data_IF_722197575693
#
_entry.id   IF_722197575693
#
_cell.length_a   1.000
_cell.length_b   1.000
_cell.length_c   1.000
_cell.angle_alpha   90.00
_cell.angle_beta   90.00
_cell.angle_gamma   90.00
#
_symmetry.space_group_name_H-M   'P 1'
#
loop_
_entity.id
_entity.type
_entity.pdbx_description
1 polymer ?
#
# COMPACT_ATOMS: atom_id res chain seq x y z
N UNK A 1 0.83 21.54 -15.37
CA UNK A 1 1.08 21.96 -14.32
C UNK A 1 2.48 21.32 -13.55
N UNK A 2 3.51 22.34 -13.08
CA UNK A 2 4.28 21.45 -12.13
C UNK A 2 3.80 21.52 -10.62
N UNK A 3 3.41 20.45 -10.22
CA UNK A 3 3.32 19.87 -8.88
C UNK A 3 4.08 21.26 -7.77
N UNK A 4 3.72 21.98 -6.71
CA UNK A 4 4.76 22.91 -5.99
C UNK A 4 4.99 21.48 -5.02
N UNK A 5 4.14 20.30 -4.22
CA UNK A 5 4.94 20.01 -3.71
C UNK A 5 4.96 18.16 -3.67
N UNK A 6 5.77 17.47 -3.48
CA UNK A 6 6.00 16.27 -4.01
C UNK A 6 5.95 15.18 -2.82
N UNK A 7 5.16 14.78 -2.55
CA UNK A 7 4.60 13.44 -1.35
C UNK A 7 5.69 12.43 -1.49
N UNK A 8 6.59 11.71 -0.62
CA UNK A 8 6.93 10.50 -0.24
C UNK A 8 5.58 9.58 -0.04
N UNK A 9 4.67 9.52 0.35
CA UNK A 9 3.80 8.50 0.85
C UNK A 9 2.51 8.56 -0.59
N UNK A 10 1.87 7.79 -0.83
CA UNK A 10 1.17 7.22 -1.65
C UNK A 10 -0.06 8.69 -1.69
N UNK A 11 -0.69 8.93 -2.55
CA UNK A 11 -1.47 10.17 -2.83
C UNK A 11 -2.76 10.25 -3.58
N UNK A 12 -3.61 10.82 -3.81
CA UNK A 12 -4.37 11.42 -4.78
C UNK A 12 -4.10 13.06 -5.03
N UNK A 13 -4.43 13.32 -6.27
CA UNK A 13 -4.48 14.91 -6.25
C UNK A 13 -5.28 15.32 -7.22
N UNK A 14 -5.90 16.39 -7.01
CA UNK A 14 -7.24 17.41 -8.03
C UNK A 14 -6.30 18.41 -8.55
N UNK A 15 -6.61 19.20 -9.23
CA UNK A 15 -6.74 20.38 -9.81
C UNK A 15 -7.62 21.30 -10.31
N UNK A 16 -7.59 22.83 -9.79
CA UNK A 16 -8.52 23.64 -9.83
C UNK A 16 -7.87 24.65 -10.76
N UNK A 17 -8.31 24.73 -12.33
CA UNK A 17 -7.62 25.91 -13.19
C UNK A 17 -8.49 26.67 -12.98
N UNK A 18 -8.18 28.48 -13.29
CA UNK A 18 -8.79 29.26 -13.33
C UNK A 18 -10.21 29.71 -12.75
N UNK A 19 -10.30 29.10 -11.61
CA UNK A 19 -11.18 29.13 -10.83
C UNK A 19 -11.75 30.79 -10.37
N UNK A 20 -13.07 31.29 -10.46
CA UNK A 20 -13.65 32.65 -10.17
C UNK A 20 -13.85 32.81 -8.78
N UNK A 21 -12.77 32.60 -8.15
CA UNK A 21 -12.65 33.04 -6.95
C UNK A 21 -11.43 33.91 -6.27
N UNK A 22 -10.96 34.42 -5.22
CA UNK A 22 -10.24 35.31 -4.58
C UNK A 22 -9.05 34.01 -4.65
N UNK A 23 -7.69 34.77 -4.58
CA UNK A 23 -6.25 34.10 -3.94
C UNK A 23 -6.21 34.02 -2.95
N UNK A 24 -6.55 35.33 -2.22
CA UNK A 24 -6.41 35.50 -0.52
C UNK A 24 -7.34 35.11 0.10
N UNK A 25 -8.68 34.86 -0.50
CA UNK A 25 -9.81 33.67 0.26
C UNK A 25 -9.08 32.72 0.16
N UNK A 26 -8.75 31.80 -0.97
CA UNK A 26 -8.22 30.58 -0.77
C UNK A 26 -6.81 29.87 -0.05
N UNK A 27 -5.98 31.13 0.14
CA UNK A 27 -4.78 31.04 0.58
C UNK A 27 -5.10 30.93 2.43
N UNK A 28 -6.38 31.51 2.63
CA UNK A 28 -6.62 31.67 4.31
C UNK A 28 -7.33 30.47 4.02
N UNK A 29 -8.30 30.12 3.51
CA UNK A 29 -9.36 28.49 3.43
C UNK A 29 -7.77 26.83 3.25
N UNK A 30 -6.87 27.63 2.39
CA UNK A 30 -5.82 26.74 2.34
C UNK A 30 -5.06 26.30 3.41
N UNK A 31 -4.77 27.11 4.12
CA UNK A 31 -3.44 27.35 5.32
C UNK A 31 -4.58 26.71 6.55
N UNK A 32 -5.68 26.80 6.51
CA UNK A 32 -6.87 26.46 7.51
C UNK A 32 -7.00 25.23 7.17
N UNK A 33 -6.94 24.37 6.11
CA UNK A 33 -7.29 22.71 6.02
C UNK A 33 -5.85 21.93 6.03
N UNK A 34 -4.65 22.53 5.62
CA UNK A 34 -3.61 22.34 5.35
C UNK A 34 -3.37 20.93 6.58
N UNK A 35 -2.38 19.75 6.66
CA UNK A 35 -1.96 18.92 7.54
C UNK A 35 -3.54 18.61 8.32
N UNK A 36 -4.73 19.12 7.81
CA UNK A 36 -5.93 18.35 8.72
C UNK A 36 -6.35 16.79 8.04
N UNK A 37 -6.94 16.06 8.80
CA UNK A 37 -7.67 14.75 8.41
C UNK A 37 -8.43 15.41 7.45
N UNK A 38 -9.02 14.47 6.09
CA UNK A 38 -10.34 14.64 5.28
C UNK A 38 -11.18 15.08 5.64
N UNK A 39 -11.84 14.37 6.92
CA UNK A 39 -13.07 14.70 7.50
C UNK A 39 -13.37 15.90 8.36
N UNK A 40 -11.94 16.06 8.96
CA UNK A 40 -12.06 17.34 9.87
C UNK A 40 -12.22 19.02 8.53
N UNK A 41 -11.89 18.59 7.38
CA UNK A 41 -11.50 19.35 6.35
C UNK A 41 -13.10 19.74 5.80
N UNK A 42 -13.49 18.73 5.82
CA UNK A 42 -14.80 18.45 4.70
C UNK A 42 -15.54 19.71 5.74
N UNK A 43 -15.75 18.64 6.87
CA UNK A 43 -16.61 19.67 8.06
C UNK A 43 -16.33 21.05 8.51
N UNK A 44 -15.44 21.16 8.47
CA UNK A 44 -14.77 23.38 8.37
C UNK A 44 -15.39 23.74 7.33
N UNK A 45 -15.50 23.10 6.00
CA UNK A 45 -16.04 23.78 4.87
C UNK A 45 -17.51 23.92 4.82
N UNK A 46 -17.77 23.04 5.05
CA UNK A 46 -19.47 22.75 5.58
C UNK A 46 -20.28 23.93 6.50
N UNK A 47 -19.41 24.04 7.49
CA UNK A 47 -19.60 25.06 8.94
C UNK A 47 -19.37 26.32 8.22
N UNK A 48 -18.23 27.04 7.43
CA UNK A 48 -18.24 28.15 6.97
C UNK A 48 -19.36 28.49 5.97
N UNK A 49 -19.53 27.62 5.14
CA UNK A 49 -20.49 27.80 4.20
C UNK A 49 -21.82 27.76 4.83
N UNK A 50 -22.11 26.93 5.45
CA UNK A 50 -23.54 27.18 7.07
C UNK A 50 -22.93 28.70 7.70
N UNK A 51 -21.92 29.07 7.71
CA UNK A 51 -21.68 30.04 8.26
C UNK A 51 -22.19 30.43 10.00
N UNK A 52 -21.92 29.26 10.11
CA UNK A 52 -21.97 28.89 12.03
C UNK A 52 -20.26 28.83 12.73
N UNK A 53 -19.68 29.08 11.36
CA UNK A 53 -17.89 29.57 12.08
C UNK A 53 -17.14 30.56 10.85
N UNK A 54 -17.16 31.49 11.73
CA UNK A 54 -15.90 32.37 11.07
C UNK A 54 -14.11 32.05 11.19
N UNK A 55 -13.45 32.53 9.98
CA UNK A 55 -12.33 32.31 10.15
C UNK A 55 -11.98 34.17 9.75
N UNK A 56 -11.24 34.92 10.86
CA UNK A 56 -10.85 35.99 10.50
C UNK A 56 -11.85 37.00 10.08
N UNK A 57 -13.09 36.59 11.09
CA UNK A 57 -14.25 37.40 10.79
C UNK A 57 -15.28 37.42 9.43
N UNK A 58 -14.53 36.13 8.37
CA UNK A 58 -15.12 35.79 7.18
C UNK A 58 -15.56 34.94 7.41
N UNK A 59 -16.48 34.59 6.50
CA UNK A 59 -17.00 32.58 6.41
C UNK A 59 -16.33 32.32 4.85
N UNK A 60 -15.94 33.21 4.14
CA UNK A 60 -15.38 33.21 2.67
C UNK A 60 -16.07 31.95 2.16
N UNK A 61 -17.36 32.07 1.83
CA UNK A 61 -18.44 31.27 1.96
C UNK A 61 -18.49 30.09 0.08
N UNK A 62 -18.19 31.48 -0.92
CA UNK A 62 -17.92 31.14 -2.56
C UNK A 62 -16.72 30.17 -2.25
N UNK A 63 -15.14 31.05 -1.72
CA UNK A 63 -14.25 29.95 -1.95
C UNK A 63 -14.41 28.81 -0.88
N UNK A 64 -14.93 28.34 -0.12
CA UNK A 64 -15.03 27.16 0.27
C UNK A 64 -15.75 25.92 -0.24
N UNK A 65 -17.23 26.89 -0.78
CA UNK A 65 -17.59 25.66 -2.11
C UNK A 65 -16.97 25.51 -2.89
N UNK A 66 -16.14 26.34 -3.61
CA UNK A 66 -15.33 25.94 -4.53
C UNK A 66 -14.05 24.29 -4.30
N UNK A 67 -13.67 24.71 -3.36
CA UNK A 67 -12.60 23.68 -2.54
C UNK A 67 -13.40 22.35 -2.06
N UNK A 68 -14.84 22.12 -1.42
CA UNK A 68 -15.43 21.11 -1.23
C UNK A 68 -15.65 20.08 -2.39
N UNK A 69 -15.94 21.47 -3.95
CA UNK A 69 -16.34 20.33 -4.95
C UNK A 69 -14.67 19.55 -5.26
N UNK A 70 -13.43 20.95 -5.18
CA UNK A 70 -12.00 19.77 -5.63
C UNK A 70 -12.04 18.61 -4.39
N UNK A 71 -12.23 18.62 -3.50
CA UNK A 71 -12.16 17.93 -1.88
C UNK A 71 -12.80 16.40 -2.73
N UNK A 72 -14.21 16.59 -3.11
CA UNK A 72 -14.76 15.74 -3.41
C UNK A 72 -14.23 14.56 -4.64
N UNK A 73 -13.63 15.65 -5.50
CA UNK A 73 -13.33 15.23 -6.66
C UNK A 73 -11.90 13.93 -6.18
N UNK A 74 -11.66 14.46 -5.11
CA UNK A 74 -9.69 14.38 -4.88
C UNK A 74 -10.47 13.33 -4.04
N UNK A 75 -11.03 12.53 -3.47
CA UNK A 75 -11.65 11.91 -2.42
C UNK A 75 -12.23 10.62 -2.92
N UNK A 76 -12.73 11.15 -4.68
CA UNK A 76 -12.48 9.96 -5.55
C UNK A 76 -12.05 9.30 -6.36
N UNK A 77 -11.22 10.31 -6.65
CA UNK A 77 -9.77 9.85 -7.12
C UNK A 77 -9.00 9.09 -6.18
N UNK A 78 -9.12 9.31 -4.89
CA UNK A 78 -8.72 8.36 -3.93
C UNK A 78 -8.73 7.00 -3.66
N UNK A 79 -10.12 6.82 -3.54
CA UNK A 79 -11.14 5.77 -4.01
C UNK A 79 -10.38 4.79 -4.91
N UNK A 80 -10.48 5.24 -6.09
CA UNK A 80 -10.07 4.76 -7.35
C UNK A 80 -9.06 4.00 -7.35
N UNK A 81 -7.68 5.02 -6.45
CA UNK A 81 -6.63 4.73 -6.45
C UNK A 81 -6.28 3.51 -5.17
N UNK A 82 -7.39 3.30 -4.54
CA UNK A 82 -7.61 2.04 -3.64
C UNK A 82 -7.02 2.55 -2.17
N UNK A 83 -6.78 4.36 -2.16
CA UNK A 83 -6.27 4.97 -0.57
C UNK A 83 -7.51 4.46 0.28
N UNK A 84 -6.92 4.47 1.66
CA UNK A 84 -7.76 4.09 2.85
C UNK A 84 -8.05 5.56 3.06
N UNK A 85 -9.56 6.04 3.33
CA UNK A 85 -10.31 6.98 3.23
C UNK A 85 -10.13 7.77 4.67
N UNK A 86 -9.93 6.86 5.91
CA UNK A 86 -9.85 6.92 6.96
C UNK A 86 -8.31 7.66 7.30
N UNK A 87 -7.34 8.06 6.71
CA UNK A 87 -6.18 8.09 6.63
C UNK A 87 -5.70 9.31 5.66
N UNK A 88 -6.22 9.38 5.01
CA UNK A 88 -6.16 10.79 4.12
C UNK A 88 -6.43 11.92 4.56
N UNK A 89 -4.95 12.72 4.65
CA UNK A 89 -4.70 13.88 5.03
C UNK A 89 -4.80 15.14 4.07
N UNK A 90 -5.26 16.41 3.67
CA UNK A 90 -4.84 17.20 2.90
C UNK A 90 -4.13 17.67 2.70
N UNK A 91 -3.09 17.85 1.99
CA UNK A 91 -2.33 18.93 1.22
C UNK A 91 -2.87 20.13 0.32
N UNK A 92 -3.24 21.34 0.15
CA UNK A 92 -3.61 22.20 -0.46
C UNK A 92 -2.93 23.50 -0.25
N UNK A 93 -2.87 24.15 -1.99
CA UNK A 93 -2.12 25.01 -2.20
C UNK A 93 -2.96 26.18 -3.19
N UNK A 94 -2.99 27.43 -2.96
CA UNK A 94 -3.43 28.38 -3.70
C UNK A 94 -2.71 29.14 -4.58
N UNK A 95 -2.73 29.06 -5.94
CA UNK A 95 -1.90 30.48 -6.94
C UNK A 95 -2.63 31.36 -7.73
N UNK A 96 -2.12 32.26 -8.04
CA UNK A 96 -2.59 33.33 -9.07
C UNK A 96 -2.88 32.76 -10.44
N UNK A 97 -4.13 32.90 -10.23
CA UNK A 97 -4.73 32.93 -11.98
C UNK A 97 -4.49 33.54 -12.96
N UNK A 98 -5.12 33.23 -13.90
CA UNK A 98 -5.41 34.26 -15.59
C UNK A 98 -5.65 35.60 -14.76
N UNK A 99 -4.47 36.83 -15.30
CA UNK A 99 -5.35 38.20 -14.97
C UNK A 99 -6.05 38.57 -16.28
N UNK A 100 -7.38 38.33 -16.16
CA UNK A 100 -8.62 39.15 -17.59
C UNK A 100 -8.71 40.18 -16.93
N UNK A 101 -8.78 41.09 -17.71
CA UNK A 101 -9.38 42.37 -17.64
C UNK A 101 -11.02 43.08 -17.76
N UNK A 102 -11.46 43.60 -17.01
CA UNK A 102 -12.80 44.07 -17.35
C UNK A 102 -13.08 45.18 -18.33
N UNK A 103 -13.44 44.74 -19.01
CA UNK A 103 -14.09 45.60 -20.87
C UNK A 103 -14.24 47.18 -20.55
N UNK A 104 -15.09 47.20 -19.33
CA UNK A 104 -16.01 48.69 -18.74
C UNK A 104 -15.52 49.36 -17.78
N UNK A 105 -13.78 48.76 -17.08
CA UNK A 105 -12.99 49.52 -16.06
C UNK A 105 -11.60 50.22 -16.73
N UNK A 106 -11.88 51.44 -16.97
CA UNK A 106 -10.84 52.07 -17.32
C UNK A 106 -9.29 52.34 -16.30
N UNK A 107 -10.17 52.25 -15.12
CA UNK A 107 -8.93 52.35 -14.08
C UNK A 107 -8.60 51.69 -13.44
N UNK A 108 -7.27 51.71 -12.36
CA UNK A 108 -6.53 50.01 -12.49
C UNK A 108 -6.89 49.52 -11.17
N UNK A 109 -8.08 50.34 -10.07
CA UNK A 109 -8.51 48.96 -9.51
C UNK A 109 -9.34 48.46 -9.49
N UNK A 110 -9.25 46.99 -9.50
CA UNK A 110 -10.41 45.94 -9.57
C UNK A 110 -10.58 46.42 -11.12
N UNK A 111 -10.07 46.48 -12.24
CA UNK A 111 -9.96 46.48 -13.49
C UNK A 111 -9.37 45.07 -13.75
N UNK A 112 -9.09 43.89 -12.95
CA UNK A 112 -9.08 42.54 -13.08
C UNK A 112 -10.35 41.75 -12.51
N UNK A 113 -10.26 40.76 -12.71
CA UNK A 113 -11.04 39.80 -12.41
C UNK A 113 -10.08 38.81 -11.54
N UNK A 114 -10.62 38.42 -10.75
CA UNK A 114 -9.66 37.50 -9.80
C UNK A 114 -9.81 36.00 -10.05
N UNK A 115 -8.88 35.43 -10.49
CA UNK A 115 -9.35 33.84 -10.53
C UNK A 115 -7.62 33.20 -9.89
N UNK A 116 -7.86 31.76 -9.74
CA UNK A 116 -7.19 31.39 -8.89
C UNK A 116 -6.96 29.45 -9.72
N UNK A 117 -5.64 29.68 -9.72
CA UNK A 117 -5.23 28.33 -10.00
C UNK A 117 -5.03 27.35 -8.17
N UNK A 118 -5.69 26.36 -7.99
CA UNK A 118 -5.80 25.48 -6.91
C UNK A 118 -5.41 24.30 -7.40
N UNK A 119 -4.29 23.14 -6.13
CA UNK A 119 -3.75 22.37 -6.41
C UNK A 119 -4.44 21.61 -4.79
N UNK A 120 -4.71 20.38 -4.86
CA UNK A 120 -5.23 19.36 -3.65
C UNK A 120 -4.74 18.28 -3.92
N UNK A 121 -4.20 17.80 -2.68
CA UNK A 121 -3.43 16.70 -2.59
C UNK A 121 -4.00 15.75 -1.37
N UNK A 122 -4.37 14.72 -1.26
CA UNK A 122 -4.73 13.70 -0.33
C UNK A 122 -3.28 12.70 -0.52
N UNK A 123 -2.74 12.80 0.74
CA UNK A 123 -1.27 12.35 1.26
C UNK A 123 -2.05 11.25 2.31
N UNK A 124 -1.93 10.06 1.77
CA UNK A 124 -2.22 8.78 3.34
C UNK A 124 -1.32 9.06 4.14
N UNK A 125 -1.37 9.20 5.58
CA UNK A 125 -0.51 9.26 6.54
C UNK A 125 -0.50 8.14 7.24
N UNK A 126 0.33 7.11 7.90
CA UNK A 126 0.22 5.85 8.84
C UNK A 126 1.27 5.13 8.21
N UNK A 127 1.69 4.31 9.55
CA UNK A 127 2.48 2.98 9.00
C UNK A 127 1.77 2.47 7.79
N UNK A 128 2.88 2.28 6.90
CA UNK A 128 2.56 1.46 5.66
C UNK A 128 1.68 0.09 5.97
N UNK A 129 0.66 -0.01 5.12
CA UNK A 129 0.26 -1.51 5.05
C UNK A 129 1.00 -2.60 5.30
N UNK A 130 1.02 -3.24 6.17
CA UNK A 130 1.33 -4.73 7.16
C UNK A 130 1.72 -5.32 5.37
N UNK A 131 0.92 -5.35 5.01
CA UNK A 131 0.39 -6.40 3.01
C UNK A 131 1.92 -6.28 2.55
N UNK A 132 2.52 -5.04 2.81
CA UNK A 132 4.46 -5.70 1.86
C UNK A 132 4.98 -6.12 2.88
N UNK A 133 4.70 -6.28 3.99
CA UNK A 133 5.41 -6.49 4.75
C UNK A 133 5.23 -8.21 4.90
N UNK A 134 3.81 -8.52 4.83
CA UNK A 134 3.53 -9.77 5.30
C UNK A 134 3.69 -10.77 3.43
N UNK A 135 4.20 -10.10 3.12
CA UNK A 135 3.65 -10.25 1.43
C UNK A 135 5.50 -10.92 1.30
N UNK A 136 6.51 -9.97 1.92
CA UNK A 136 7.72 -10.51 2.24
C UNK A 136 8.48 -11.76 3.26
N UNK A 137 7.45 -11.79 4.01
CA UNK A 137 7.25 -12.53 4.88
C UNK A 137 6.89 -13.55 4.37
N UNK A 138 5.69 -13.64 3.90
CA UNK A 138 5.15 -14.86 3.71
C UNK A 138 5.66 -15.85 2.15
N UNK A 139 6.53 -15.02 1.52
CA UNK A 139 8.02 -15.30 0.44
C UNK A 139 8.91 -15.95 1.32
N UNK A 140 9.60 -15.10 2.10
CA UNK A 140 10.29 -15.99 3.24
C UNK A 140 9.96 -16.86 3.83
N UNK A 141 8.41 -17.25 4.17
CA UNK A 141 8.53 -18.60 4.82
C UNK A 141 8.06 -19.97 4.13
N UNK A 142 7.80 -19.57 2.58
CA UNK A 142 7.54 -20.32 1.34
C UNK A 142 8.62 -20.71 1.24
N UNK A 143 9.56 -19.86 1.11
CA UNK A 143 11.40 -20.47 0.66
C UNK A 143 11.65 -20.97 1.20
N UNK A 144 12.01 -21.18 3.26
CA UNK A 144 12.37 -21.80 4.19
C UNK A 144 11.18 -23.60 3.93
N UNK A 145 10.02 -23.67 3.74
CA UNK A 145 8.94 -24.62 3.36
C UNK A 145 9.78 -25.39 2.60
N UNK A 146 10.17 -24.72 1.50
CA UNK A 146 10.62 -25.65 0.49
C UNK A 146 11.96 -26.64 0.39
N UNK A 147 12.85 -25.58 1.20
CA UNK A 147 13.86 -25.82 1.75
C UNK A 147 13.89 -27.06 2.84
N UNK A 148 13.71 -27.18 3.91
CA UNK A 148 13.20 -28.28 4.46
C UNK A 148 12.31 -29.51 4.11
N UNK A 149 11.21 -29.28 3.20
CA UNK A 149 10.74 -30.09 1.80
C UNK A 149 12.03 -31.32 1.68
N UNK A 150 12.48 -30.47 0.99
CA UNK A 150 13.85 -30.76 0.24
C UNK A 150 14.96 -31.54 0.81
N UNK A 151 14.89 -31.22 1.82
CA UNK A 151 16.34 -32.06 3.69
C UNK A 151 15.34 -33.26 3.42
N UNK A 152 14.25 -33.13 3.79
CA UNK A 152 13.02 -34.49 4.01
C UNK A 152 13.14 -35.82 3.03
N UNK A 153 13.11 -35.09 1.80
CA UNK A 153 12.91 -36.08 0.59
C UNK A 153 14.50 -36.69 0.20
N UNK A 154 15.89 -35.81 1.02
CA UNK A 154 17.16 -36.90 0.93
C UNK A 154 17.23 -37.36 2.23
N UNK A 155 16.37 -37.39 3.54
CA UNK A 155 16.54 -38.22 4.61
C UNK A 155 15.87 -39.64 4.11
N UNK A 156 14.76 -39.33 3.54
CA UNK A 156 13.72 -40.33 3.18
C UNK A 156 14.86 -41.38 1.48
N UNK A 157 15.20 -40.95 1.14
CA UNK A 157 16.40 -41.58 0.38
C UNK A 157 17.41 -42.32 0.92
N UNK A 158 18.04 -42.15 1.71
CA UNK A 158 19.35 -42.32 2.35
C UNK A 158 18.64 -43.23 3.64
N UNK A 159 17.81 -43.33 4.28
CA UNK A 159 16.76 -44.49 4.90
C UNK A 159 16.21 -45.82 4.04
N UNK A 160 16.55 -45.34 2.41
CA UNK A 160 15.73 -46.45 2.03
C UNK A 160 17.04 -46.95 1.39
N UNK A 161 17.71 -46.26 1.38
CA UNK A 161 19.54 -47.05 0.80
C UNK A 161 20.00 -47.85 1.99
N UNK A 162 19.72 -47.20 3.31
CA UNK A 162 19.98 -48.08 4.56
C UNK A 162 19.22 -49.19 4.65
N UNK A 163 17.94 -49.41 3.89
CA UNK A 163 17.03 -50.23 4.15
C UNK A 163 17.69 -51.51 2.99
N UNK A 164 17.63 -51.40 1.89
CA UNK A 164 18.17 -51.86 0.80
C UNK A 164 19.46 -52.65 0.97
N UNK A 165 20.32 -51.68 1.92
CA UNK A 165 21.82 -52.73 2.52
C UNK A 165 21.22 -53.90 3.26
N UNK A 166 20.45 -53.32 4.51
CA UNK A 166 19.95 -54.25 5.43
C UNK A 166 19.47 -55.50 4.89
N UNK A 167 18.40 -55.37 4.23
CA UNK A 167 18.05 -56.53 3.26
C UNK A 167 18.61 -57.07 2.40
N UNK A 168 19.84 -56.81 1.70
CA UNK A 168 21.28 -57.12 1.06
C UNK A 168 21.71 -58.34 2.14
N UNK A 169 22.14 -57.80 3.00
CA UNK A 169 22.91 -58.52 4.35
C UNK A 169 21.78 -59.88 4.99
N UNK A 170 20.90 -59.45 5.13
CA UNK A 170 20.29 -60.39 5.84
C UNK A 170 19.46 -61.52 4.75
N UNK A 171 19.59 -61.16 3.24
CA UNK A 171 19.69 -62.31 2.19
C UNK A 171 21.33 -62.82 2.09
N UNK A 172 21.95 -62.53 2.42
CA UNK A 172 23.77 -63.18 2.65
C UNK A 172 23.30 -64.24 4.05
N UNK A 173 23.35 -63.42 4.79
CA UNK A 173 23.02 -64.17 6.10
C UNK A 173 21.67 -65.84 6.14
N UNK A 174 20.79 -65.62 5.35
CA UNK A 174 20.03 -66.27 5.12
C UNK A 174 20.94 -67.57 4.21
N UNK A 175 21.75 -67.61 3.35
CA UNK A 175 22.26 -68.22 2.76
C UNK A 175 23.34 -68.86 3.32
N UNK A 176 24.22 -68.01 3.71
CA UNK A 176 25.28 -68.83 4.86
C UNK A 176 24.62 -69.71 5.70
N UNK A 177 23.46 -69.38 6.86
CA UNK A 177 22.83 -70.54 7.14
C UNK A 177 21.87 -71.62 6.83
N UNK A 178 21.77 -71.59 5.30
CA UNK A 178 21.11 -72.64 4.20
C UNK A 178 22.38 -73.79 3.94
N UNK A 179 23.61 -73.19 3.55
CA UNK A 179 25.49 -73.89 3.43
C UNK A 179 25.64 -74.63 4.51
N UNK A 180 25.40 -73.74 5.88
CA UNK A 180 25.79 -74.68 6.69
C UNK A 180 24.84 -75.74 7.80
N UNK A 181 23.02 -75.71 7.11
CA UNK A 181 22.34 -76.77 7.27
C UNK A 181 23.36 -77.70 6.42
N UNK A 182 22.66 -77.69 4.93
CA UNK A 182 24.07 -78.49 4.07
C UNK A 182 25.07 -79.10 4.37
N UNK A 183 25.89 -78.41 4.89
CA UNK A 183 27.32 -79.05 4.98
C UNK A 183 27.23 -79.57 6.63
N UNK A 184 26.24 -79.52 7.72
CA UNK A 184 25.86 -80.07 8.37
C UNK A 184 24.97 -81.57 8.66
N UNK A 185 23.74 -81.72 7.34
CA UNK A 185 23.42 -82.72 6.58
C UNK A 185 24.28 -83.85 6.06
N UNK A 186 25.67 -83.30 5.48
CA UNK A 186 26.43 -83.83 4.98
C UNK A 186 27.16 -85.01 5.59
N UNK A 187 27.63 -84.06 7.09
CA UNK A 187 28.57 -84.43 7.70
C UNK A 187 27.60 -85.55 8.51
N UNK A 188 26.46 -85.48 8.98
CA UNK A 188 25.88 -86.68 9.45
C UNK A 188 25.53 -87.75 8.63
N UNK A 189 25.45 -87.79 7.20
CA UNK A 189 25.67 -88.72 5.95
C UNK A 189 26.80 -89.76 6.22
N UNK A 190 27.99 -88.78 6.48
CA UNK A 190 29.26 -89.25 6.27
C UNK A 190 29.63 -90.03 7.66
N UNK A 191 29.01 -90.14 8.95
CA UNK A 191 29.35 -90.65 9.75
C UNK A 191 28.08 -91.97 10.22
N UNK A 192 27.55 -92.06 9.69
CA UNK A 192 26.49 -93.16 9.22
C UNK A 192 27.02 -94.65 8.44
N UNK A 193 28.32 -94.29 7.73
CA UNK A 193 28.99 -95.78 7.17
C UNK A 193 30.00 -96.23 8.36
#
# INVERSE_FOLDING_TARGET
>A
MKQTFEPKHNYAKTFGSDMKISMKASMVLCDVIRNKPLTRSRRLLEDLIAQRRSLRGKYYTKAAKAILLLLNSCEKNAEFKGLDTGRLFVHASAHKGTNIQRRRRKGAFGSTMKSTNMEIMLVERGKQPKDMVSKKKIKEQLTKKSDVDAEVEKEKEDLKRDLDTVKKEQEELKKDVEEAEQTSKTKMEEEKI
#
